data_IF_099269659069
#
_entry.id   IF_099269659069
#
_cell.length_a   1.000
_cell.length_b   1.000
_cell.length_c   1.000
_cell.angle_alpha   90.00
_cell.angle_beta   90.00
_cell.angle_gamma   90.00
#
_symmetry.space_group_name_H-M   'P 1'
#
loop_
_entity.id
_entity.type
_entity.pdbx_description
1 polymer ?
#
# COMPACT_ATOMS: atom_id res chain seq x y z
N UNK A 1 -26.73 -9.70 -5.70
CA UNK A 1 -25.71 -8.47 -5.73
C UNK A 1 -26.38 -7.60 -5.29
N UNK A 2 -26.11 -7.51 -3.98
CA UNK A 2 -26.86 -5.76 -2.91
C UNK A 2 -25.74 -5.15 -3.49
N UNK A 3 -26.18 -3.98 -3.98
CA UNK A 3 -25.31 -2.46 -4.28
C UNK A 3 -25.99 -2.22 -3.22
N UNK A 4 -25.38 -2.21 -2.25
CA UNK A 4 -25.43 -0.97 -1.16
C UNK A 4 -25.13 0.73 -1.56
N UNK A 5 -26.16 1.58 -1.72
CA UNK A 5 -26.53 2.46 -1.96
C UNK A 5 -25.35 3.69 -0.93
N UNK A 6 -23.92 4.21 -1.33
CA UNK A 6 -23.65 4.90 -0.44
C UNK A 6 -24.22 6.14 -0.59
N UNK A 7 -25.00 6.40 0.52
CA UNK A 7 -25.40 8.40 0.87
C UNK A 7 -24.34 9.36 0.42
N UNK A 8 -23.21 9.00 0.76
CA UNK A 8 -21.72 9.80 0.84
C UNK A 8 -21.73 10.27 -0.43
N UNK A 9 -22.01 9.65 -1.48
CA UNK A 9 -22.17 9.82 -3.72
C UNK A 9 -22.93 10.91 -3.66
N UNK A 10 -24.50 10.75 -2.87
CA UNK A 10 -25.19 11.95 -3.30
C UNK A 10 -25.18 13.15 -2.42
N UNK A 11 -24.57 13.23 -1.55
CA UNK A 11 -24.19 14.62 -0.95
C UNK A 11 -23.26 15.47 -1.37
N UNK A 12 -22.46 15.05 -2.62
CA UNK A 12 -21.12 15.62 -3.13
C UNK A 12 -21.00 16.54 -4.25
N UNK A 13 -21.19 18.04 -3.24
CA UNK A 13 -20.93 19.11 -3.83
C UNK A 13 -20.55 19.23 -5.43
N UNK A 14 -21.47 19.58 -6.40
CA UNK A 14 -20.79 19.64 -7.47
C UNK A 14 -19.50 20.65 -7.50
N UNK A 15 -18.25 19.97 -7.39
CA UNK A 15 -16.57 21.12 -7.38
C UNK A 15 -15.95 20.70 -8.09
N UNK A 16 -14.91 21.21 -8.67
CA UNK A 16 -13.81 21.13 -9.08
C UNK A 16 -12.67 20.63 -8.39
N UNK A 17 -13.27 20.86 -7.15
CA UNK A 17 -12.06 20.45 -5.98
C UNK A 17 -12.45 19.49 -5.17
N UNK A 18 -11.80 18.73 -4.33
CA UNK A 18 -11.93 18.24 -3.07
C UNK A 18 -12.05 19.31 -2.09
N UNK A 19 -13.66 19.24 -1.40
CA UNK A 19 -13.69 19.71 -0.07
C UNK A 19 -13.73 19.22 1.29
N UNK A 20 -13.44 20.22 2.41
CA UNK A 20 -13.56 19.70 3.75
C UNK A 20 -15.00 18.82 3.88
N UNK A 21 -16.02 19.03 3.52
CA UNK A 21 -17.04 18.73 3.85
C UNK A 21 -17.03 16.80 3.07
N UNK A 22 -16.18 16.62 2.28
CA UNK A 22 -16.31 15.13 2.24
C UNK A 22 -15.33 14.65 2.99
N UNK A 23 -14.65 15.13 3.69
CA UNK A 23 -13.81 14.31 4.74
C UNK A 23 -14.91 14.42 6.02
N UNK A 24 -16.57 14.77 6.19
CA UNK A 24 -16.93 14.49 7.27
C UNK A 24 -17.06 13.00 7.76
N UNK A 25 -17.05 12.16 6.98
CA UNK A 25 -17.51 11.01 7.35
C UNK A 25 -16.01 10.42 7.84
N UNK A 26 -14.71 11.24 8.02
CA UNK A 26 -13.56 10.79 8.93
C UNK A 26 -12.75 11.21 8.20
N UNK A 27 -11.02 10.45 8.54
CA UNK A 27 -9.66 11.13 7.82
C UNK A 27 -9.95 9.83 6.55
N UNK A 28 -9.73 10.26 5.28
CA UNK A 28 -9.08 9.20 4.38
C UNK A 28 -7.50 9.05 3.92
N UNK A 29 -6.73 7.74 3.25
CA UNK A 29 -5.55 7.80 2.89
C UNK A 29 -6.17 8.18 1.75
N UNK A 30 -5.13 9.05 0.67
CA UNK A 30 -5.05 8.88 -0.68
C UNK A 30 -3.82 8.99 -1.12
N UNK A 31 -4.02 8.51 -2.14
CA UNK A 31 -2.90 8.00 -3.50
C UNK A 31 -2.74 9.23 -4.56
N UNK A 32 -1.52 9.78 -4.01
CA UNK A 32 -1.61 10.69 -5.18
C UNK A 32 -0.99 10.65 -6.67
N UNK A 33 -1.56 10.38 -7.37
CA UNK A 33 -1.69 10.17 -8.79
C UNK A 33 -0.82 11.14 -10.15
N UNK A 34 -0.80 12.00 -9.58
CA UNK A 34 -0.03 13.17 -10.33
C UNK A 34 0.13 14.72 -9.86
N UNK A 35 0.92 15.37 -9.89
CA UNK A 35 0.96 17.09 -9.02
C UNK A 35 1.12 18.04 -10.20
N UNK A 36 0.07 18.71 -10.74
CA UNK A 36 0.44 20.03 -11.11
C UNK A 36 0.40 21.75 -10.53
N UNK A 37 0.73 22.40 -11.67
CA UNK A 37 0.78 24.04 -11.41
C UNK A 37 -0.98 24.10 -11.67
N UNK A 38 -0.98 24.92 -10.34
CA UNK A 38 -2.66 25.68 -10.18
C UNK A 38 -2.42 26.83 -11.08
N UNK A 39 -3.24 27.63 -10.42
CA UNK A 39 -3.49 29.26 -10.24
C UNK A 39 -2.70 29.95 -9.26
N UNK A 40 -1.90 31.68 -9.59
CA UNK A 40 -1.43 32.30 -8.37
C UNK A 40 -1.98 31.50 -7.26
N UNK A 41 -3.65 32.17 -6.85
CA UNK A 41 -4.07 32.00 -5.51
C UNK A 41 -4.24 30.51 -5.32
N UNK A 42 -4.25 29.27 -6.18
CA UNK A 42 -4.04 28.13 -5.97
C UNK A 42 -3.15 27.26 -6.60
N UNK A 43 -1.51 27.42 -5.92
CA UNK A 43 -0.31 26.68 -7.21
C UNK A 43 -0.42 25.70 -7.27
N UNK A 44 -0.91 24.70 -6.44
CA UNK A 44 -0.80 23.31 -6.66
C UNK A 44 -1.64 22.73 -6.53
N UNK A 45 -2.08 21.82 -7.65
CA UNK A 45 -3.55 20.57 -8.24
C UNK A 45 -2.68 19.34 -7.66
N UNK A 46 -3.04 18.43 -6.39
CA UNK A 46 -2.54 17.12 -6.26
C UNK A 46 -3.68 16.45 -6.64
N UNK A 47 -3.76 15.80 -7.98
CA UNK A 47 -4.71 14.40 -8.29
C UNK A 47 -4.51 13.23 -7.72
N UNK A 48 -5.66 12.84 -6.67
CA UNK A 48 -5.91 11.68 -6.17
C UNK A 48 -6.33 10.46 -6.87
N UNK A 49 -6.12 9.05 -6.68
CA UNK A 49 -5.99 8.14 -7.19
C UNK A 49 -7.97 7.94 -6.87
N UNK A 50 -8.10 8.27 -5.64
CA UNK A 50 -9.60 8.05 -4.83
C UNK A 50 -10.65 8.90 -5.19
N UNK A 51 -10.08 10.49 -5.71
CA UNK A 51 -11.19 11.36 -6.19
C UNK A 51 -10.93 11.77 -7.46
N UNK A 52 -9.70 11.64 -8.38
CA UNK A 52 -9.71 10.81 -9.68
C UNK A 52 -9.01 12.93 -10.12
N UNK A 53 -9.41 13.05 -11.20
CA UNK A 53 -8.66 14.07 -12.15
C UNK A 53 -9.54 15.07 -11.89
N UNK A 54 -10.92 14.89 -11.39
CA UNK A 54 -12.03 15.78 -11.90
C UNK A 54 -12.05 16.77 -10.22
N UNK A 55 -11.81 16.59 -9.26
CA UNK A 55 -11.61 16.56 -7.96
C UNK A 55 -10.05 16.68 -7.26
N UNK A 56 -9.10 17.42 -7.76
CA UNK A 56 -7.59 17.42 -7.38
C UNK A 56 -8.09 18.10 -5.78
N UNK A 57 -6.98 17.70 -4.86
CA UNK A 57 -6.51 18.18 -3.56
C UNK A 57 -5.73 19.11 -3.89
N UNK A 58 -6.03 20.61 -3.44
CA UNK A 58 -5.19 21.87 -3.43
C UNK A 58 -5.12 22.43 -1.81
N UNK A 59 -3.84 21.65 -1.86
CA UNK A 59 -3.32 22.03 -0.05
C UNK A 59 -3.06 23.41 0.37
N UNK A 60 -3.50 23.90 1.05
CA UNK A 60 -3.14 25.11 1.99
C UNK A 60 -1.80 25.71 2.26
N UNK A 61 -1.31 26.82 1.86
CA UNK A 61 0.16 27.30 2.25
C UNK A 61 0.93 26.24 3.24
N UNK A 62 0.22 26.01 4.50
CA UNK A 62 0.10 25.81 5.85
C UNK A 62 0.69 24.29 5.29
N UNK A 63 0.11 23.60 4.50
CA UNK A 63 0.40 21.93 4.12
C UNK A 63 0.95 21.64 3.34
N UNK A 64 1.66 23.11 2.21
CA UNK A 64 2.45 23.27 0.93
C UNK A 64 3.78 23.31 1.71
N UNK A 65 4.39 24.04 2.67
CA UNK A 65 4.87 23.89 3.71
C UNK A 65 5.28 22.60 4.10
N UNK A 66 4.45 21.58 5.00
CA UNK A 66 4.59 20.07 5.59
C UNK A 66 5.02 19.34 4.02
N UNK A 67 4.63 19.45 3.37
CA UNK A 67 4.67 18.36 1.65
C UNK A 67 6.37 18.65 1.61
N UNK A 68 6.50 19.76 1.69
CA UNK A 68 8.23 20.40 1.27
C UNK A 68 9.18 20.16 2.13
N UNK A 69 8.55 20.08 3.69
CA UNK A 69 9.59 19.61 4.55
C UNK A 69 9.95 18.39 4.33
N UNK A 70 8.55 17.53 4.29
CA UNK A 70 8.30 15.90 4.45
C UNK A 70 9.55 15.38 3.14
N UNK A 71 9.20 15.68 2.01
CA UNK A 71 9.17 15.37 1.08
C UNK A 71 10.47 15.71 0.30
N UNK A 72 10.58 17.29 0.44
CA UNK A 72 11.62 18.19 -0.59
C UNK A 72 10.41 18.77 -1.28
N UNK A 73 11.50 19.93 -2.40
CA UNK A 73 10.52 20.88 -3.26
C UNK A 73 10.42 20.28 -4.53
N UNK A 74 10.85 19.28 -5.04
CA UNK A 74 10.35 18.23 -6.09
C UNK A 74 8.70 17.51 -6.21
N UNK A 75 7.96 18.50 -6.75
CA UNK A 75 6.75 18.12 -6.96
C UNK A 75 6.48 16.43 -7.69
N UNK A 76 7.45 16.16 -8.21
CA UNK A 76 6.82 14.57 -9.33
C UNK A 76 7.63 14.05 -8.25
N UNK A 77 8.37 13.91 -7.34
CA UNK A 77 8.73 13.20 -6.12
C UNK A 77 7.93 12.48 -5.13
N UNK A 78 6.21 13.38 -5.59
CA UNK A 78 5.12 13.05 -4.56
C UNK A 78 4.65 12.18 -5.58
N UNK A 79 4.02 11.50 -6.68
CA UNK A 79 3.49 10.99 -7.12
C UNK A 79 3.96 9.13 -6.77
N UNK A 80 2.97 8.65 -6.54
CA UNK A 80 2.34 6.91 -5.59
C UNK A 80 2.86 7.05 -4.15
N UNK A 81 2.97 8.50 -3.79
CA UNK A 81 3.06 8.52 -2.41
C UNK A 81 1.62 8.61 -2.00
N UNK A 82 2.01 8.20 -0.32
CA UNK A 82 0.11 8.28 0.06
C UNK A 82 0.30 9.64 1.47
N UNK A 83 -1.20 10.05 1.52
CA UNK A 83 -1.68 10.78 2.64
C UNK A 83 -2.62 10.56 3.33
N UNK A 84 -2.56 10.63 4.73
CA UNK A 84 -4.07 10.52 5.50
C UNK A 84 -4.15 11.77 5.62
N UNK A 85 -5.85 12.47 4.98
CA UNK A 85 -6.50 14.31 4.97
C UNK A 85 -7.38 13.69 5.52
N UNK A 86 -7.62 14.80 6.55
CA UNK A 86 -8.81 14.70 7.46
C UNK A 86 -9.47 16.03 7.75
N UNK A 87 -10.26 16.34 7.96
CA UNK A 87 -11.17 17.50 7.92
C UNK A 87 -10.82 18.52 9.27
N UNK A 88 -10.18 19.45 9.76
CA UNK A 88 -10.03 20.11 11.07
C UNK A 88 -11.13 21.43 10.94
N UNK A 89 -12.40 21.05 11.86
CA UNK A 89 -13.28 22.12 11.83
C UNK A 89 -12.85 23.46 12.63
N UNK A 90 -11.46 23.69 13.03
CA UNK A 90 -11.44 24.59 13.52
C UNK A 90 -10.62 25.66 12.89
N UNK A 91 -10.19 25.55 11.29
CA UNK A 91 -9.78 26.09 10.72
C UNK A 91 -10.95 27.03 10.40
N UNK A 92 -10.56 28.90 10.46
CA UNK A 92 -11.47 30.12 10.25
C UNK A 92 -10.74 30.44 8.73
N UNK A 93 -12.11 31.03 7.88
CA UNK A 93 -12.19 31.68 6.72
C UNK A 93 -12.72 33.37 7.47
N UNK A 94 -11.90 34.66 7.26
CA UNK A 94 -12.24 35.89 8.03
C UNK A 94 -12.98 35.16 9.22
N UNK A 95 -14.22 35.36 9.66
CA UNK A 95 -14.79 35.57 10.72
C UNK A 95 -15.78 33.98 11.21
N UNK A 96 -15.66 33.25 10.09
CA UNK A 96 -16.52 32.05 10.47
C UNK A 96 -15.38 31.02 10.29
N UNK A 97 -16.18 29.33 11.14
CA UNK A 97 -15.37 28.22 10.90
C UNK A 97 -15.69 27.50 10.17
N UNK A 98 -15.06 27.67 9.11
CA UNK A 98 -15.63 26.91 7.93
C UNK A 98 -15.43 25.65 7.80
N UNK A 99 -13.98 25.08 8.13
CA UNK A 99 -12.67 23.77 8.22
C UNK A 99 -12.20 24.23 7.07
N UNK A 100 -11.12 23.12 7.44
CA UNK A 100 -10.13 22.56 5.93
C UNK A 100 -9.93 21.36 6.24
N UNK A 101 -9.03 21.29 4.88
CA UNK A 101 -8.28 19.73 5.03
C UNK A 101 -6.97 20.20 5.00
N UNK A 102 -6.65 19.21 6.54
CA UNK A 102 -5.54 18.94 6.37
C UNK A 102 -4.71 17.77 7.03
N UNK A 103 -3.23 17.66 6.41
CA UNK A 103 -2.58 16.11 6.59
C UNK A 103 -2.41 15.27 7.74
N UNK A 104 -2.54 14.84 8.15
CA UNK A 104 -2.15 14.21 9.87
C UNK A 104 -0.58 12.55 9.53
N UNK A 105 -1.04 12.54 8.39
CA UNK A 105 0.18 11.62 8.61
C UNK A 105 0.33 10.96 6.35
N UNK A 106 1.52 10.76 6.58
CA UNK A 106 2.08 10.69 5.28
C UNK A 106 3.13 9.69 4.93
N UNK A 107 3.00 8.84 3.73
CA UNK A 107 4.22 7.96 3.43
C UNK A 107 5.39 8.21 3.11
N UNK A 108 6.41 7.07 2.83
CA UNK A 108 7.63 7.68 2.32
C UNK A 108 8.65 8.80 3.92
N UNK A 109 8.08 8.80 4.86
CA UNK A 109 8.85 9.57 5.73
C UNK A 109 9.31 8.07 7.19
N UNK A 110 10.89 8.55 7.10
CA UNK A 110 11.38 7.59 7.99
C UNK A 110 11.23 7.59 9.96
N UNK A 111 10.11 8.86 9.79
CA UNK A 111 9.91 8.93 11.59
C UNK A 111 8.84 10.00 11.32
N UNK A 112 8.52 10.37 12.84
CA UNK A 112 7.43 11.10 12.92
C UNK A 112 8.10 12.84 12.64
N UNK A 113 7.56 13.61 11.87
CA UNK A 113 7.91 14.75 11.21
C UNK A 113 7.06 15.96 12.17
N UNK A 114 7.89 16.38 13.07
CA UNK A 114 7.43 17.74 13.66
C UNK A 114 8.27 18.97 12.68
N UNK A 115 7.12 19.54 11.95
CA UNK A 115 7.23 21.14 11.36
C UNK A 115 6.59 22.24 12.40
N UNK A 116 7.35 23.36 12.87
CA UNK A 116 6.85 24.27 13.14
C UNK A 116 6.72 25.19 12.65
N UNK A 117 5.02 25.14 12.81
CA UNK A 117 3.77 26.23 11.56
C UNK A 117 3.32 27.42 12.67
N UNK A 118 3.40 28.48 11.59
CA UNK A 118 2.73 29.62 12.21
C UNK A 118 1.21 29.32 12.53
N UNK A 119 0.55 29.71 13.74
CA UNK A 119 -0.70 29.48 13.73
C UNK A 119 -1.86 30.93 14.03
N UNK A 120 -0.99 31.63 14.47
CA UNK A 120 -1.38 33.06 14.45
C UNK A 120 -0.48 33.93 14.02
N UNK A 121 -0.59 35.29 13.90
CA UNK A 121 0.18 36.45 13.60
C UNK A 121 1.17 36.17 15.08
N UNK A 122 2.69 36.01 14.63
CA UNK A 122 3.50 35.69 16.14
C UNK A 122 3.36 34.54 16.72
N UNK A 123 2.66 33.44 16.81
CA UNK A 123 2.38 32.48 17.44
C UNK A 123 2.64 31.11 16.54
N UNK A 124 3.86 30.17 16.66
CA UNK A 124 4.30 29.60 16.12
C UNK A 124 3.90 27.98 17.14
N UNK A 125 3.63 26.76 16.41
CA UNK A 125 3.39 25.82 17.00
C UNK A 125 3.78 24.27 16.49
N UNK A 126 4.42 23.26 16.69
CA UNK A 126 4.92 21.94 16.17
C UNK A 126 3.27 21.75 15.39
N UNK A 127 3.46 21.05 14.43
CA UNK A 127 2.39 19.93 13.80
C UNK A 127 3.34 19.17 13.60
N UNK A 128 2.81 17.88 13.95
CA UNK A 128 3.05 16.50 14.14
C UNK A 128 2.54 15.62 13.26
N UNK A 129 3.12 15.06 12.00
CA UNK A 129 2.99 14.06 10.92
C UNK A 129 3.08 12.62 11.48
N UNK A 130 2.22 11.94 11.25
CA UNK A 130 2.87 10.55 11.35
C UNK A 130 3.46 9.89 10.38
N UNK A 131 4.06 8.91 10.05
CA UNK A 131 4.78 8.15 9.47
C UNK A 131 3.07 7.07 9.66
N UNK A 132 2.62 7.02 8.30
CA UNK A 132 1.70 5.81 7.57
C UNK A 132 2.34 4.57 7.41
N UNK A 133 2.04 3.92 8.72
CA UNK A 133 2.59 2.56 8.07
C UNK A 133 2.55 1.98 6.98
N UNK A 134 3.06 1.51 5.98
CA UNK A 134 3.20 0.82 4.50
C UNK A 134 2.50 -0.39 4.82
N UNK A 135 1.14 -0.30 4.55
CA UNK A 135 0.16 -1.57 4.13
C UNK A 135 1.27 -1.92 2.62
N UNK A 136 1.30 -3.30 2.57
CA UNK A 136 2.11 -3.81 1.51
C UNK A 136 1.57 -3.69 0.31
N UNK A 137 1.37 -2.37 -0.28
CA UNK A 137 0.81 -2.34 -2.04
C UNK A 137 2.29 -2.55 -2.46
N UNK A 138 2.45 -3.57 -3.26
CA UNK A 138 3.40 -4.54 -4.37
C UNK A 138 3.85 -3.49 -4.99
N UNK A 139 4.67 -3.18 -4.52
CA UNK A 139 5.80 -1.90 -5.65
C UNK A 139 6.60 -2.76 -6.58
N UNK A 140 6.66 -2.65 -7.31
CA UNK A 140 7.50 -3.82 -8.66
C UNK A 140 8.72 -2.90 -8.32
N UNK A 141 9.00 -2.07 -8.02
CA UNK A 141 10.72 -1.16 -8.06
C UNK A 141 11.59 -1.86 -6.50
N UNK A 142 10.99 -2.10 -5.89
CA UNK A 142 12.11 -3.36 -4.92
C UNK A 142 11.85 -4.50 -4.84
N UNK A 143 11.53 -5.83 -5.95
CA UNK A 143 11.26 -7.15 -6.08
C UNK A 143 13.26 -7.57 -6.33
N UNK A 144 13.89 -7.03 -5.04
CA UNK A 144 15.08 -7.81 -5.58
C UNK A 144 14.91 -9.12 -5.10
N UNK A 145 15.93 -9.68 -6.44
CA UNK A 145 15.68 -10.85 -7.20
C UNK A 145 15.56 -11.70 -6.23
N UNK A 146 15.00 -13.21 -6.61
CA UNK A 146 14.40 -14.47 -5.44
C UNK A 146 15.87 -14.26 -5.24
N UNK A 147 16.46 -14.82 -3.97
CA UNK A 147 17.81 -15.26 -3.85
C UNK A 147 17.32 -16.62 -2.82
N UNK A 148 18.12 -17.16 -2.86
CA UNK A 148 18.18 -18.56 -1.76
C UNK A 148 17.72 -18.17 -0.69
N UNK A 149 18.33 -17.63 0.13
CA UNK A 149 17.98 -17.49 1.61
C UNK A 149 16.07 -16.88 1.62
N UNK A 150 15.78 -16.14 0.72
CA UNK A 150 14.03 -15.51 0.54
C UNK A 150 13.24 -16.44 0.16
N UNK A 151 13.52 -17.74 -0.69
CA UNK A 151 13.20 -18.98 -1.02
C UNK A 151 12.67 -19.97 -0.05
N UNK A 152 13.57 -20.04 1.30
CA UNK A 152 14.11 -20.70 1.85
C UNK A 152 12.91 -20.10 3.07
N UNK A 153 13.05 -19.13 2.88
CA UNK A 153 12.29 -17.97 4.16
C UNK A 153 10.79 -18.38 3.78
N UNK A 154 10.26 -18.24 2.81
CA UNK A 154 9.06 -18.42 2.05
C UNK A 154 8.19 -19.51 2.05
N UNK A 155 9.03 -20.61 1.92
CA UNK A 155 9.14 -22.40 2.03
C UNK A 155 8.44 -22.18 3.33
N UNK A 156 10.00 -21.87 4.66
CA UNK A 156 9.88 -22.31 6.15
C UNK A 156 8.09 -21.44 6.23
N UNK A 157 7.59 -20.62 5.79
CA UNK A 157 6.13 -19.78 6.68
C UNK A 157 5.52 -21.12 6.31
N UNK A 158 5.05 -22.05 5.44
CA UNK A 158 4.21 -22.90 4.35
C UNK A 158 4.92 -24.44 5.34
N UNK A 159 5.85 -24.17 6.44
CA UNK A 159 6.06 -25.70 6.92
C UNK A 159 6.98 -26.40 5.87
N UNK A 160 7.33 -25.97 5.00
CA UNK A 160 8.42 -27.01 4.18
C UNK A 160 10.18 -26.45 4.83
N UNK A 161 10.96 -27.49 4.68
CA UNK A 161 12.08 -27.63 5.33
C UNK A 161 12.94 -26.99 4.20
N UNK A 162 14.47 -26.97 4.55
CA UNK A 162 15.67 -26.50 3.67
C UNK A 162 15.84 -27.74 3.02
N UNK A 163 15.62 -28.98 3.36
CA UNK A 163 16.16 -30.20 3.02
C UNK A 163 15.46 -30.78 2.02
N UNK A 164 14.35 -30.44 2.09
CA UNK A 164 13.25 -31.06 1.50
C UNK A 164 12.95 -29.78 -0.09
N UNK A 165 13.68 -28.92 -0.18
CA UNK A 165 14.23 -27.82 -1.14
C UNK A 165 15.47 -28.25 -1.83
N UNK A 166 15.99 -28.53 -1.13
CA UNK A 166 17.31 -29.56 -1.45
C UNK A 166 17.17 -30.31 -2.10
N UNK A 167 16.17 -31.42 -1.95
CA UNK A 167 15.93 -32.70 -2.44
C UNK A 167 15.42 -32.36 -3.62
N UNK A 168 14.64 -31.23 -3.80
CA UNK A 168 13.19 -31.17 -5.21
C UNK A 168 14.48 -30.47 -6.34
N UNK A 169 15.50 -29.49 -5.80
CA UNK A 169 16.45 -29.28 -6.87
C UNK A 169 17.30 -30.00 -6.74
N UNK A 170 17.93 -31.05 -6.34
CA UNK A 170 18.71 -32.28 -5.96
C UNK A 170 20.41 -31.39 -5.77
N UNK A 171 20.37 -30.24 -5.25
CA UNK A 171 21.30 -30.04 -5.03
C UNK A 171 21.39 -28.69 -3.78
N UNK A 172 22.61 -28.66 -3.29
CA UNK A 172 22.81 -28.13 -1.82
C UNK A 172 22.03 -26.34 -2.21
N UNK A 173 21.23 -25.57 -1.09
CA UNK A 173 21.28 -24.43 -1.83
C UNK A 173 22.02 -23.13 -1.86
N UNK A 174 22.53 -23.26 -1.74
CA UNK A 174 24.25 -22.73 -2.21
C UNK A 174 24.85 -22.76 -2.96
N UNK A 175 24.51 -23.80 -3.93
CA UNK A 175 24.38 -23.86 -5.34
C UNK A 175 23.51 -23.81 -6.01
N UNK A 176 22.08 -23.38 -5.84
CA UNK A 176 20.95 -23.07 -6.30
C UNK A 176 21.49 -21.98 -7.64
N UNK A 177 21.41 -21.89 -8.66
CA UNK A 177 21.31 -20.82 -9.87
C UNK A 177 20.01 -20.03 -10.33
N UNK A 178 20.42 -19.15 -10.74
CA UNK A 178 19.16 -17.88 -10.38
C UNK A 178 17.41 -18.81 -11.41
N UNK A 179 18.25 -19.93 -12.31
CA UNK A 179 16.95 -20.46 -12.44
C UNK A 179 16.07 -21.72 -11.70
N UNK A 180 17.02 -22.14 -10.45
CA UNK A 180 16.73 -23.40 -9.92
C UNK A 180 15.51 -22.44 -8.76
N UNK A 181 16.13 -21.11 -8.58
CA UNK A 181 15.83 -20.15 -7.41
C UNK A 181 14.09 -19.36 -8.73
N UNK A 182 14.15 -19.61 -9.35
CA UNK A 182 13.33 -19.00 -10.12
C UNK A 182 12.04 -19.79 -9.86
N UNK A 183 12.41 -21.29 -10.80
CA UNK A 183 11.43 -22.31 -10.75
C UNK A 183 11.01 -22.69 -9.05
N UNK A 184 11.47 -22.33 -7.88
CA UNK A 184 11.14 -22.47 -6.82
C UNK A 184 10.34 -21.36 -6.07
N UNK A 185 10.29 -20.22 -6.66
CA UNK A 185 9.62 -19.11 -6.63
C UNK A 185 8.07 -19.36 -7.27
N UNK A 186 8.17 -19.87 -8.60
CA UNK A 186 7.24 -19.88 -9.11
C UNK A 186 6.17 -21.02 -8.20
N UNK A 187 7.16 -21.86 -7.89
CA UNK A 187 6.05 -23.10 -6.98
C UNK A 187 5.43 -22.65 -6.03
N UNK A 188 6.05 -21.79 -5.02
CA UNK A 188 5.77 -21.38 -3.88
C UNK A 188 4.45 -20.42 -3.83
N UNK A 189 4.55 -19.44 -5.52
CA UNK A 189 3.48 -18.65 -5.97
C UNK A 189 2.27 -19.63 -5.82
N UNK A 190 2.29 -20.88 -6.69
CA UNK A 190 1.17 -22.13 -6.99
C UNK A 190 0.30 -22.47 -6.07
N UNK A 191 1.41 -22.72 -4.64
CA UNK A 191 1.49 -23.34 -2.97
C UNK A 191 0.08 -22.01 -2.54
N UNK A 192 0.71 -21.04 -2.37
CA UNK A 192 -0.09 -19.32 -1.97
C UNK A 192 -1.23 -19.35 -2.51
N UNK A 193 -1.61 -19.68 -4.15
CA UNK A 193 -2.82 -19.61 -4.63
C UNK A 193 -3.42 -20.77 -4.60
N UNK A 194 -2.95 -21.98 -3.65
CA UNK A 194 -3.90 -22.95 -4.03
C UNK A 194 -3.90 -24.14 -5.21
N UNK A 195 -3.23 -23.73 -6.03
CA UNK A 195 -3.21 -24.53 -7.28
C UNK A 195 -2.51 -26.20 -7.27
N UNK A 196 -1.71 -25.82 -6.08
CA UNK A 196 -1.42 -27.01 -5.43
C UNK A 196 -0.73 -26.90 -4.17
N UNK A 197 -0.46 -28.26 -3.83
CA UNK A 197 -0.47 -28.29 -2.11
C UNK A 197 1.07 -28.79 -1.83
N UNK A 198 1.65 -28.64 -0.53
CA UNK A 198 2.71 -28.87 -0.27
C UNK A 198 3.21 -30.51 0.02
N UNK A 199 2.06 -31.00 0.40
CA UNK A 199 1.79 -32.62 0.28
C UNK A 199 1.92 -33.36 -0.78
N UNK A 200 1.37 -32.42 -2.41
CA UNK A 200 1.87 -33.01 -3.60
C UNK A 200 3.04 -32.87 -3.62
N UNK A 201 3.61 -31.88 -3.74
CA UNK A 201 5.36 -31.38 -4.14
C UNK A 201 6.04 -31.71 -3.75
N UNK A 202 5.72 -31.53 -2.12
CA UNK A 202 7.27 -32.08 -1.03
C UNK A 202 7.34 -33.35 -0.35
N UNK A 203 6.28 -34.12 -0.03
CA UNK A 203 6.01 -35.63 0.64
C UNK A 203 6.06 -36.47 -0.21
N UNK A 204 6.54 -37.43 -0.38
CA UNK A 204 6.27 -38.79 -1.19
C UNK A 204 4.69 -39.50 -0.33
N UNK A 205 3.91 -39.50 -1.28
CA UNK A 205 2.53 -39.82 -0.75
C UNK A 205 3.07 -41.24 -0.38
N UNK A 206 2.66 -41.35 0.83
CA UNK A 206 2.65 -42.88 1.68
C UNK A 206 1.58 -43.79 0.51
N UNK A 207 2.50 -44.66 -0.04
CA UNK A 207 1.56 -45.64 -0.76
C UNK A 207 0.26 -46.21 0.04
N UNK A 208 -0.77 -45.68 -0.83
CA UNK A 208 -2.42 -46.06 0.00
C UNK A 208 -2.14 -47.88 -0.28
N UNK A 209 -2.34 -47.97 0.88
CA UNK A 209 -2.46 -49.84 0.92
C UNK A 209 -3.91 -50.27 0.67
N UNK A 210 -4.06 -50.09 -0.77
CA UNK A 210 -5.22 -50.23 -0.73
C UNK A 210 -5.97 -50.70 -2.70
N UNK A 211 -5.06 -51.35 -3.14
CA UNK A 211 -5.20 -52.31 -4.49
C UNK A 211 -5.39 -53.18 -4.33
N UNK A 212 -4.06 -53.96 -3.70
CA UNK A 212 -4.35 -55.24 -3.56
C UNK A 212 -4.72 -56.56 -2.59
N UNK A 213 -6.38 -57.02 -3.58
CA UNK A 213 -6.53 -58.33 -3.11
C UNK A 213 -8.16 -57.51 -3.99
N UNK A 214 -8.13 -57.75 -5.44
CA UNK A 214 -9.33 -58.38 -6.00
C UNK A 214 -8.88 -59.21 -6.91
N UNK A 215 -8.11 -60.59 -6.33
CA UNK A 215 -7.73 -61.76 -6.75
C UNK A 215 -8.59 -62.10 -7.97
N UNK A 216 -8.34 -62.74 -9.15
CA UNK A 216 -8.75 -64.04 -9.56
C UNK A 216 -9.61 -65.24 -8.81
N UNK A 217 -10.71 -64.91 -8.96
CA UNK A 217 -11.23 -66.60 -9.35
C UNK A 217 -12.93 -66.48 -9.24
N UNK A 218 -13.40 -66.30 -10.56
CA UNK A 218 -15.32 -67.05 -10.75
C UNK A 218 -15.19 -67.40 -12.12
N UNK A 219 -14.72 -68.77 -12.13
CA UNK A 219 -15.07 -69.96 -13.47
C UNK A 219 -16.55 -69.33 -13.53
#
# INVERSE_FOLDING_TARGET
MSESLDMTTTIEPRSDQLNAEDLLTGPRIITIKSVTRGTDEQPVNIVTEEFGPGRPYKPSKTMRRVLVAAWGPKAQDYVGRRLMIYRDPDITFGKDKVGGIRISAMSDIPAKLSVALTVTRGRRAPFVVEPLKDEPRSNPATVKAPTPASIIKAFGDIGVTVEQLELRVGADHEKWTAEDVATLAALGKAIKSGETTVYEEFDPKPATPEQAELTADAQ
#
